data_IF_698913681583
#
_entry.id   IF_698913681583
#
_cell.length_a   1.000
_cell.length_b   1.000
_cell.length_c   1.000
_cell.angle_alpha   90.00
_cell.angle_beta   90.00
_cell.angle_gamma   90.00
#
_symmetry.space_group_name_H-M   'P 1'
#
loop_
_entity.id
_entity.type
_entity.pdbx_description
1 polymer ?
#
# COMPACT_ATOMS: atom_id res chain seq x y z
N UNK A 1 -5.00 6.98 -13.32
CA UNK A 1 -3.84 5.83 -13.60
C UNK A 1 -3.09 5.46 -12.38
N UNK A 2 -2.59 4.75 -12.08
CA UNK A 2 -1.76 4.25 -10.74
C UNK A 2 -0.93 5.02 -10.60
N UNK A 3 -0.57 5.26 -9.12
CA UNK A 3 0.62 6.07 -8.40
C UNK A 3 1.61 5.65 -9.09
N UNK A 4 2.97 6.09 -8.79
CA UNK A 4 4.08 5.83 -9.18
C UNK A 4 4.57 5.32 -7.73
N UNK A 5 5.35 4.33 -7.82
CA UNK A 5 6.15 4.30 -6.11
C UNK A 5 6.84 5.45 -5.89
N UNK A 6 7.66 6.29 -6.44
CA UNK A 6 7.90 7.76 -6.01
C UNK A 6 6.99 8.35 -5.17
N UNK A 7 5.77 8.26 -6.37
CA UNK A 7 4.48 9.20 -5.48
C UNK A 7 3.89 8.11 -3.78
N UNK A 8 3.88 7.15 -3.71
CA UNK A 8 3.52 6.31 -2.73
C UNK A 8 4.84 6.16 -1.91
N UNK A 9 6.15 6.19 -1.94
CA UNK A 9 6.96 6.51 -0.99
C UNK A 9 7.24 7.66 -0.20
N UNK A 10 6.84 9.13 -0.82
CA UNK A 10 6.82 10.69 -0.48
C UNK A 10 5.48 10.38 0.04
N UNK A 11 4.46 9.62 0.05
CA UNK A 11 3.18 9.48 1.08
C UNK A 11 3.49 8.92 2.24
N UNK A 12 3.94 7.55 2.13
CA UNK A 12 4.96 6.89 3.20
C UNK A 12 5.48 7.73 4.29
N UNK A 13 6.50 8.64 3.78
CA UNK A 13 7.59 10.08 3.99
C UNK A 13 6.38 10.84 4.80
N UNK A 14 5.73 11.28 4.25
CA UNK A 14 4.22 12.51 5.04
C UNK A 14 3.96 11.57 6.36
N UNK A 15 3.49 10.36 6.18
CA UNK A 15 2.33 9.57 7.58
C UNK A 15 3.93 9.15 8.35
N UNK A 16 5.37 8.74 8.54
CA UNK A 16 6.28 8.92 8.85
C UNK A 16 6.76 9.90 9.59
N UNK A 17 6.27 10.80 8.83
CA UNK A 17 6.90 12.71 9.47
C UNK A 17 5.71 13.16 10.62
N UNK A 18 4.71 12.40 10.50
CA UNK A 18 3.74 13.83 11.23
C UNK A 18 2.72 12.93 12.07
N UNK A 19 3.10 11.29 11.98
CA UNK A 19 1.92 11.01 13.20
C UNK A 19 2.92 9.84 13.53
N UNK A 20 2.56 8.31 14.56
CA UNK A 20 4.00 7.43 15.45
C UNK A 20 4.03 6.67 14.69
N UNK A 21 4.42 6.86 13.26
CA UNK A 21 4.78 5.52 12.64
C UNK A 21 6.65 5.91 12.30
N UNK A 22 6.80 4.43 12.11
CA UNK A 22 8.41 4.42 11.88
C UNK A 22 8.50 3.43 10.69
N UNK A 23 9.57 4.08 9.52
CA UNK A 23 9.85 3.63 8.21
C UNK A 23 10.62 2.22 8.02
N UNK A 24 9.93 1.25 7.61
CA UNK A 24 10.54 -0.09 7.32
C UNK A 24 11.05 0.13 5.58
N UNK A 25 12.48 -0.11 5.63
CA UNK A 25 13.53 0.35 4.47
C UNK A 25 13.78 -0.85 4.12
N UNK A 26 13.82 -1.54 3.19
CA UNK A 26 14.24 -2.23 2.09
C UNK A 26 15.03 -1.95 0.77
N UNK A 27 16.37 -2.20 0.86
CA UNK A 27 17.19 -1.75 -0.30
C UNK A 27 17.30 -0.41 -0.64
N UNK A 28 17.07 0.30 0.08
CA UNK A 28 17.48 1.86 0.95
C UNK A 28 15.92 2.52 -0.12
N UNK A 29 15.03 2.25 -0.01
CA UNK A 29 13.93 2.40 -0.26
C UNK A 29 12.50 2.53 0.93
N UNK A 30 11.60 3.16 1.42
CA UNK A 30 10.47 2.77 2.07
C UNK A 30 9.34 2.35 1.46
N UNK A 31 9.43 1.33 2.24
CA UNK A 31 8.47 0.12 1.62
C UNK A 31 7.07 -0.01 2.84
N UNK A 32 6.96 0.75 3.59
CA UNK A 32 6.12 0.15 5.00
C UNK A 32 6.25 1.45 6.14
N UNK A 33 5.26 1.25 7.12
CA UNK A 33 5.62 1.96 8.60
C UNK A 33 4.88 0.96 9.86
N UNK A 34 5.89 0.93 10.35
CA UNK A 34 5.34 -0.04 11.87
C UNK A 34 5.05 0.82 12.98
N UNK A 35 3.87 1.25 13.46
CA UNK A 35 2.90 1.54 14.53
C UNK A 35 3.29 1.41 15.72
N UNK A 36 3.02 1.86 16.66
CA UNK A 36 3.12 0.92 18.51
C UNK A 36 2.14 -0.75 18.59
N UNK A 37 1.05 -0.19 17.64
CA UNK A 37 -0.11 -1.70 17.57
C UNK A 37 -0.46 -2.09 16.13
N UNK A 38 0.04 -1.19 15.00
CA UNK A 38 -0.13 -1.61 13.98
C UNK A 38 0.85 -1.50 12.85
N UNK A 39 0.56 -1.78 11.01
CA UNK A 39 1.69 -1.54 9.95
C UNK A 39 0.90 -1.47 8.71
N UNK A 40 1.42 -0.32 8.24
CA UNK A 40 1.25 -0.27 6.87
C UNK A 40 2.09 -1.09 5.76
N UNK A 41 1.71 -1.83 4.67
CA UNK A 41 2.79 -2.51 4.01
C UNK A 41 1.77 -2.39 2.57
N UNK A 42 2.79 -2.13 2.06
CA UNK A 42 2.41 -2.35 0.44
C UNK A 42 2.91 -4.09 0.14
N UNK A 43 1.55 -3.82 -0.83
CA UNK A 43 1.34 -5.04 -1.85
C UNK A 43 2.21 -4.58 -3.45
N UNK A 44 2.33 -5.96 -4.18
CA UNK A 44 3.43 -5.50 -5.00
C UNK A 44 3.10 -4.59 -6.40
N UNK A 45 1.84 -3.88 -6.21
CA UNK A 45 1.34 -2.80 -7.30
C UNK A 45 1.10 -1.71 -7.08
N UNK A 46 1.41 -1.59 -5.47
CA UNK A 46 1.70 -0.20 -4.46
C UNK A 46 0.26 -0.21 -3.63
N UNK A 47 -0.42 -1.52 -3.57
CA UNK A 47 -1.97 -0.90 -2.61
C UNK A 47 -1.45 -0.49 -1.73
N UNK A 48 -2.56 0.09 -0.41
CA UNK A 48 -1.84 0.31 0.76
C UNK A 48 -2.73 -0.69 1.52
N UNK A 49 -1.96 -1.64 2.14
CA UNK A 49 -2.51 -2.36 3.28
C UNK A 49 -2.30 -1.43 5.02
N UNK A 50 -3.49 -1.69 5.54
CA UNK A 50 -3.12 -1.30 7.16
C UNK A 50 -3.67 -2.94 7.74
N UNK A 51 -2.65 -2.91 8.56
CA UNK A 51 -2.44 -4.25 9.29
C UNK A 51 -2.90 -3.65 10.83
N UNK A 52 -4.52 -3.44 10.84
CA UNK A 52 -4.93 -2.17 12.33
C UNK A 52 -4.52 -3.28 13.37
N UNK A 53 -4.81 -2.56 14.30
CA UNK A 53 -4.51 -2.82 16.00
C UNK A 53 -5.50 -4.11 16.29
N UNK A 54 -5.54 -4.90 17.26
CA UNK A 54 -5.88 -6.00 17.94
C UNK A 54 -7.29 -4.90 18.66
N UNK A 55 -8.24 -5.01 18.38
CA UNK A 55 -9.63 -4.18 18.76
C UNK A 55 -10.70 -4.93 19.89
N UNK A 56 -11.32 -4.91 20.95
CA UNK A 56 -11.70 -5.94 21.52
C UNK A 56 -13.38 -6.03 20.97
N UNK A 57 -13.83 -5.06 20.01
CA UNK A 57 -14.70 -5.10 19.27
C UNK A 57 -14.29 -4.27 17.80
N UNK A 58 -15.71 -4.31 16.97
CA UNK A 58 -16.19 -3.70 15.89
C UNK A 58 -15.88 -2.30 15.98
N UNK A 59 -16.76 -1.73 16.74
CA UNK A 59 -16.96 -0.51 17.33
C UNK A 59 -15.43 0.42 17.45
N UNK A 60 -14.34 -0.63 18.28
CA UNK A 60 -12.66 -0.19 17.83
C UNK A 60 -12.28 -0.18 17.15
N UNK A 61 -12.68 -1.70 15.70
CA UNK A 61 -11.73 -1.89 14.19
C UNK A 61 -12.15 -0.39 13.91
N UNK A 62 -13.49 0.05 13.68
CA UNK A 62 -14.19 0.97 12.89
C UNK A 62 -13.05 2.56 13.09
N UNK A 63 -13.36 2.63 14.67
CA UNK A 63 -12.86 3.99 14.84
C UNK A 63 -11.33 4.14 14.41
N UNK A 64 -10.47 2.82 14.58
CA UNK A 64 -8.93 2.51 14.42
C UNK A 64 -8.80 3.20 12.29
N UNK A 65 -9.86 2.04 12.15
CA UNK A 65 -9.55 2.20 10.70
C UNK A 65 -9.89 3.72 10.38
N UNK A 66 -10.97 4.00 10.85
CA UNK A 66 -11.45 5.76 10.35
C UNK A 66 -10.23 6.87 10.56
N UNK A 67 -9.47 6.46 11.65
CA UNK A 67 -8.63 7.44 11.95
C UNK A 67 -7.49 7.49 10.89
N UNK A 68 -7.03 5.79 10.55
CA UNK A 68 -6.09 5.96 9.60
C UNK A 68 -6.99 6.42 8.07
N UNK A 69 -7.73 6.59 7.69
CA UNK A 69 -8.27 7.04 6.32
C UNK A 69 -8.05 8.60 6.50
N UNK A 70 -8.51 8.97 7.50
CA UNK A 70 -8.41 10.41 7.94
C UNK A 70 -7.08 11.15 7.40
N UNK A 71 -5.87 10.57 7.91
CA UNK A 71 -4.38 10.61 8.13
C UNK A 71 -4.26 10.43 6.32
N UNK A 72 -4.62 9.26 6.09
CA UNK A 72 -4.21 9.29 4.33
C UNK A 72 -4.46 10.16 3.83
N UNK A 73 -6.48 10.56 3.65
CA UNK A 73 -6.82 11.61 3.14
C UNK A 73 -6.26 12.60 3.09
N UNK A 74 -5.35 13.05 4.47
CA UNK A 74 -5.10 14.67 4.83
C UNK A 74 -3.56 14.55 4.32
N UNK A 75 -3.00 13.59 3.73
CA UNK A 75 -1.70 13.42 2.98
C UNK A 75 -1.91 13.38 1.88
N UNK A 76 -2.89 12.34 1.30
CA UNK A 76 -2.99 12.65 -0.11
C UNK A 76 -3.22 13.82 -1.11
N UNK A 77 -4.06 14.85 -0.32
CA UNK A 77 -4.63 15.66 -0.72
C UNK A 77 -3.14 16.87 -0.94
N UNK A 78 -2.44 16.79 -0.48
CA UNK A 78 -0.96 17.48 -0.46
C UNK A 78 -0.31 16.56 -1.82
N UNK A 79 -0.27 15.63 -2.30
CA UNK A 79 0.56 15.12 -3.39
C UNK A 79 -0.06 15.12 -4.85
N UNK A 80 -1.10 15.42 -4.67
CA UNK A 80 -2.62 14.89 -6.05
C UNK A 80 -2.46 13.71 -6.60
N UNK A 81 -2.81 12.97 -5.20
CA UNK A 81 -3.17 11.69 -5.08
C UNK A 81 -4.76 11.45 -4.20
N UNK A 82 -5.21 10.18 -5.19
CA UNK A 82 -6.52 9.83 -5.02
C UNK A 82 -6.38 8.47 -4.21
N UNK A 83 -7.41 7.88 -2.97
CA UNK A 83 -7.79 6.93 -2.95
C UNK A 83 -8.64 5.97 -3.27
N UNK A 84 -8.80 5.14 -3.56
CA UNK A 84 -10.21 4.10 -4.45
C UNK A 84 -10.41 3.13 -3.65
N UNK A 85 -10.86 2.78 -2.78
CA UNK A 85 -11.28 1.41 -2.33
C UNK A 85 -12.39 0.24 -3.43
N UNK A 86 -11.36 0.07 -4.01
CA UNK A 86 -12.35 -1.16 -4.85
C UNK A 86 -11.06 -2.56 -4.95
N UNK A 87 -12.17 -3.69 -5.20
CA UNK A 87 -11.29 -5.12 -5.53
C UNK A 87 -10.64 -5.13 -6.34
N UNK A 88 -10.93 -3.95 -7.61
CA UNK A 88 -9.82 -4.30 -8.12
C UNK A 88 -9.92 -2.63 -9.03
N UNK A 89 -8.74 -2.61 -9.25
CA UNK A 89 -8.06 -1.01 -10.43
C UNK A 89 -8.80 -1.04 -11.91
N UNK A 90 -9.24 0.14 -12.12
CA UNK A 90 -10.22 -0.12 -13.50
C UNK A 90 -9.58 0.38 -14.80
N UNK A 91 -8.24 1.50 -14.50
CA UNK A 91 -7.57 2.48 -14.96
C UNK A 91 -7.10 2.13 -15.72
N UNK A 92 -5.99 1.58 -15.47
CA UNK A 92 -4.77 1.10 -15.94
C UNK A 92 -4.38 0.11 -16.31
N UNK A 93 -3.73 -0.44 -17.53
CA UNK A 93 -2.80 -1.90 -17.83
C UNK A 93 -1.86 -2.21 -16.46
N UNK A 94 -1.68 -3.86 -16.46
CA UNK A 94 -1.46 -4.72 -16.02
C UNK A 94 0.14 -4.07 -16.00
N UNK A 95 0.95 -3.50 -17.23
CA UNK A 95 1.98 -3.18 -17.10
C UNK A 95 2.73 -1.83 -17.01
N UNK A 96 1.24 -0.54 -16.95
CA UNK A 96 1.76 0.55 -16.72
C UNK A 96 1.85 0.82 -15.34
N UNK A 97 1.34 -0.36 -13.81
CA UNK A 97 1.62 -0.24 -12.69
C UNK A 97 2.83 -0.63 -12.30
N UNK A 98 3.31 0.23 -11.62
CA UNK A 98 4.87 -0.33 -11.64
C UNK A 98 4.99 -1.23 -10.24
N UNK A 99 6.09 -1.81 -10.07
CA UNK A 99 6.11 -3.07 -9.13
C UNK A 99 6.81 -2.02 -7.60
N UNK A 100 6.44 -2.47 -6.58
CA UNK A 100 6.74 -1.84 -5.21
C UNK A 100 8.40 -2.56 -5.59
N UNK A 101 9.69 -2.10 -4.88
CA UNK A 101 11.05 -2.54 -4.77
C UNK A 101 11.15 -3.61 -3.74
N UNK A 102 10.46 -4.77 -3.46
CA UNK A 102 10.53 -5.90 -2.62
C UNK A 102 11.18 -6.75 -2.87
N UNK A 103 12.19 -7.60 -2.66
CA UNK A 103 12.68 -8.85 -3.21
C UNK A 103 12.21 -9.76 -3.69
N UNK A 104 11.49 -10.20 -3.04
CA UNK A 104 10.29 -10.66 -2.89
C UNK A 104 9.37 -11.13 -3.82
N UNK A 105 9.34 -9.85 -4.66
CA UNK A 105 8.32 -10.06 -5.95
C UNK A 105 9.23 -9.81 -6.95
N UNK A 106 10.61 -9.79 -7.10
CA UNK A 106 11.59 -10.28 -8.12
C UNK A 106 11.22 -11.62 -8.40
N UNK A 107 11.20 -12.47 -7.38
CA UNK A 107 10.66 -14.01 -7.58
C UNK A 107 9.42 -14.66 -7.97
N UNK A 108 8.51 -13.44 -7.19
CA UNK A 108 7.24 -14.21 -7.41
C UNK A 108 6.63 -13.63 -8.91
N UNK A 109 6.90 -12.38 -9.16
CA UNK A 109 6.42 -11.69 -10.08
C UNK A 109 6.88 -13.09 -11.80
N UNK A 110 7.71 -12.92 -11.82
CA UNK A 110 8.33 -13.98 -12.86
C UNK A 110 7.72 -15.12 -12.45
N UNK A 111 7.79 -15.99 -11.41
CA UNK A 111 6.65 -17.16 -11.25
C UNK A 111 5.43 -17.38 -11.61
N UNK A 112 4.56 -16.55 -11.39
CA UNK A 112 3.34 -15.92 -11.63
C UNK A 112 3.02 -16.02 -12.98
N UNK A 113 3.45 -15.97 -14.15
CA UNK A 113 3.78 -15.99 -15.43
C UNK A 113 3.63 -17.43 -16.00
N UNK A 114 4.24 -17.91 -15.28
CA UNK A 114 4.41 -19.65 -15.20
C UNK A 114 3.33 -20.46 -15.07
N UNK A 115 2.23 -20.07 -14.26
CA UNK A 115 1.70 -20.91 -13.26
C UNK A 115 0.22 -20.28 -13.76
N UNK A 116 -0.06 -19.49 -14.71
CA UNK A 116 -1.36 -19.00 -15.30
C UNK A 116 -1.57 -17.92 -15.60
N UNK A 117 -2.22 -17.30 -16.07
CA UNK A 117 -2.47 -15.59 -16.72
C UNK A 117 -3.39 -14.69 -15.99
N UNK A 118 -3.73 -15.34 -14.90
CA UNK A 118 -4.22 -13.98 -13.64
C UNK A 118 -3.39 -13.45 -12.41
N UNK A 119 -1.96 -14.40 -12.48
CA UNK A 119 -1.44 -14.27 -11.01
C UNK A 119 -0.51 -13.15 -11.34
N UNK A 120 -0.31 -12.39 -12.19
CA UNK A 120 -0.13 -10.81 -11.95
C UNK A 120 -0.92 -9.79 -11.54
N UNK A 121 -1.94 -10.37 -12.32
CA UNK A 121 -3.15 -9.27 -12.02
C UNK A 121 -3.77 -9.26 -10.74
N UNK A 122 -3.74 -10.26 -9.83
CA UNK A 122 -3.61 -10.73 -8.73
C UNK A 122 -3.35 -9.92 -7.84
N UNK A 123 -1.52 -9.78 -8.36
CA UNK A 123 -0.09 -9.01 -7.15
C UNK A 123 -0.66 -7.39 -7.59
N UNK A 124 -0.80 -6.91 -8.78
CA UNK A 124 -1.11 -5.88 -9.08
C UNK A 124 -1.93 -4.63 -9.30
N UNK A 125 -3.09 -5.52 -9.42
CA UNK A 125 -4.60 -4.66 -9.75
C UNK A 125 -5.59 -5.07 -8.56
N UNK A 126 -5.58 -5.88 -7.75
CA UNK A 126 -6.80 -6.37 -6.72
C UNK A 126 -6.13 -6.01 -5.24
N UNK A 127 -7.10 -5.36 -4.47
CA UNK A 127 -7.12 -5.10 -3.09
C UNK A 127 -8.08 -5.28 -2.17
#
# INVERSE_FOLDING_TARGET
>A
KAASYASIEALLQRLESKYDWQGVYEGGHLIGLVGPDSSVTLEPGGQMELSGRLCPDIHCCQGDFSTYIAQLLEETASLDLALLGMGSQPFSRLEEIEWVPKSRYDVMGPYMLRTGDMGQRMMKQTA
#
